data_IF_556369328303
#
_entry.id   IF_556369328303
#
_cell.length_a   1.000
_cell.length_b   1.000
_cell.length_c   1.000
_cell.angle_alpha   90.00
_cell.angle_beta   90.00
_cell.angle_gamma   90.00
#
_symmetry.space_group_name_H-M   'P 1'
#
loop_
_entity.id
_entity.type
_entity.pdbx_description
1 polymer ?
#
# COMPACT_ATOMS: atom_id res chain seq x y z
N UNK A 1 25.92 61.81 -28.11
CA UNK A 1 26.24 60.28 -26.88
C UNK A 1 26.10 59.59 -27.68
N UNK A 2 26.86 58.42 -27.92
CA UNK A 2 26.75 57.12 -28.59
C UNK A 2 26.29 55.83 -27.61
N UNK A 3 25.03 55.58 -27.43
CA UNK A 3 25.07 54.56 -27.04
C UNK A 3 25.55 53.23 -27.18
N UNK A 4 26.64 52.76 -26.54
CA UNK A 4 27.37 51.25 -27.13
C UNK A 4 26.14 50.10 -27.12
N UNK A 5 25.77 49.40 -27.96
CA UNK A 5 25.28 47.99 -27.18
C UNK A 5 26.06 47.34 -26.67
N UNK A 6 25.96 46.35 -25.65
CA UNK A 6 26.48 45.25 -25.20
C UNK A 6 26.52 43.83 -25.92
N UNK A 7 27.77 43.86 -26.08
CA UNK A 7 27.99 42.55 -26.80
C UNK A 7 27.58 41.20 -26.23
N UNK A 8 26.73 40.09 -26.96
CA UNK A 8 26.12 39.28 -26.48
C UNK A 8 27.01 38.53 -26.02
N UNK A 9 27.29 38.09 -24.43
CA UNK A 9 27.51 37.21 -24.23
C UNK A 9 27.37 35.59 -24.49
N UNK A 10 29.35 35.15 -24.47
CA UNK A 10 29.48 34.10 -25.37
C UNK A 10 28.97 32.82 -24.72
N UNK A 11 27.63 32.38 -25.05
CA UNK A 11 27.60 30.55 -24.44
C UNK A 11 28.84 29.59 -24.51
N UNK A 12 29.45 29.34 -23.27
CA UNK A 12 30.53 28.30 -23.98
C UNK A 12 29.77 27.23 -24.65
N UNK A 13 30.60 26.94 -25.90
CA UNK A 13 30.13 25.01 -26.63
C UNK A 13 30.21 24.09 -26.00
N UNK A 14 29.10 23.53 -26.13
CA UNK A 14 29.45 22.41 -25.45
C UNK A 14 30.04 21.17 -26.02
N UNK A 15 31.07 20.82 -25.30
CA UNK A 15 32.29 20.38 -25.79
C UNK A 15 31.78 18.85 -26.39
N UNK A 16 31.52 18.88 -27.79
CA UNK A 16 31.07 17.35 -28.68
C UNK A 16 31.95 16.53 -27.73
N UNK A 17 31.38 15.57 -26.65
CA UNK A 17 31.82 14.69 -26.21
C UNK A 17 31.14 13.55 -27.06
N UNK A 18 32.19 12.66 -28.15
CA UNK A 18 32.16 11.92 -29.23
C UNK A 18 32.47 10.54 -28.38
N UNK A 19 31.65 9.86 -27.99
CA UNK A 19 31.20 8.59 -27.48
C UNK A 19 31.71 7.26 -27.76
N UNK A 20 32.45 7.04 -27.59
CA UNK A 20 33.78 6.28 -28.17
C UNK A 20 32.57 4.45 -27.95
N UNK A 21 32.53 3.81 -28.61
CA UNK A 21 32.06 2.35 -28.53
C UNK A 21 32.35 2.02 -27.10
N UNK A 22 33.82 1.71 -26.71
CA UNK A 22 34.18 1.83 -25.58
C UNK A 22 33.33 2.26 -24.41
N UNK A 23 33.18 3.63 -24.24
CA UNK A 23 32.75 4.52 -23.34
C UNK A 23 30.89 4.09 -22.97
N UNK A 24 30.85 3.59 -24.15
CA UNK A 24 29.18 3.29 -24.47
C UNK A 24 28.81 2.12 -23.66
N UNK A 25 30.02 0.99 -24.23
CA UNK A 25 29.91 -0.21 -23.09
C UNK A 25 29.78 -0.18 -21.68
N UNK A 26 30.82 0.62 -20.95
CA UNK A 26 31.65 1.13 -20.07
C UNK A 26 29.94 1.50 -18.95
N UNK A 27 29.47 2.81 -20.20
CA UNK A 27 28.21 3.52 -19.34
C UNK A 27 26.97 2.60 -19.01
N UNK A 28 26.82 1.55 -20.03
CA UNK A 28 25.76 0.81 -20.35
C UNK A 28 26.07 -0.58 -18.89
N UNK A 29 27.33 -1.14 -19.10
CA UNK A 29 27.37 -1.88 -17.68
C UNK A 29 27.63 -1.63 -16.36
N UNK A 30 27.61 0.36 -16.34
CA UNK A 30 27.71 0.72 -15.01
C UNK A 30 26.09 1.03 -14.78
N UNK A 31 25.22 1.11 -15.28
CA UNK A 31 23.87 1.43 -15.08
C UNK A 31 23.34 0.17 -15.04
N UNK A 32 24.10 -1.31 -15.51
CA UNK A 32 23.34 -2.55 -15.41
C UNK A 32 23.78 -3.04 -14.07
N UNK A 33 24.84 -2.70 -13.57
CA UNK A 33 25.81 -2.44 -12.36
C UNK A 33 24.62 -2.19 -11.20
N UNK A 34 24.55 -0.96 -11.18
CA UNK A 34 23.66 -0.25 -10.64
C UNK A 34 22.12 -0.59 -10.37
N UNK A 35 21.82 -0.95 -11.70
CA UNK A 35 20.44 -1.73 -11.53
C UNK A 35 20.45 -3.06 -11.19
N UNK A 36 21.10 -3.95 -10.93
CA UNK A 36 21.26 -4.72 -10.21
C UNK A 36 21.42 -4.57 -8.64
N UNK A 37 22.46 -4.07 -8.17
CA UNK A 37 22.92 -3.35 -6.86
C UNK A 37 21.41 -3.18 -6.28
N UNK A 38 20.64 -2.20 -7.18
CA UNK A 38 19.30 -1.31 -6.28
C UNK A 38 18.00 -2.95 -6.64
N UNK A 39 18.02 -3.72 -7.06
CA UNK A 39 17.10 -4.80 -7.13
C UNK A 39 17.68 -5.69 -6.02
N UNK A 40 19.00 -6.03 -6.05
CA UNK A 40 19.70 -6.61 -4.66
C UNK A 40 19.37 -5.85 -3.67
N UNK A 41 19.38 -5.01 -3.15
CA UNK A 41 19.35 -3.96 -1.89
C UNK A 41 17.41 -3.79 -1.92
N UNK A 42 16.42 -4.25 -2.96
CA UNK A 42 15.25 -4.61 -2.31
C UNK A 42 14.75 -5.19 -1.30
N UNK A 43 14.76 -5.16 -0.16
CA UNK A 43 14.55 -5.96 0.68
C UNK A 43 12.99 -6.51 0.63
N UNK A 44 12.65 -7.52 1.00
CA UNK A 44 11.53 -7.98 0.69
C UNK A 44 9.69 -6.72 1.13
N UNK A 45 9.15 -6.25 -0.23
CA UNK A 45 8.75 -4.87 0.00
C UNK A 45 7.34 -5.75 1.11
N UNK A 46 6.66 -5.31 1.81
CA UNK A 46 5.54 -5.59 2.64
C UNK A 46 4.46 -5.92 1.69
N UNK A 47 3.68 -6.65 2.27
CA UNK A 47 3.00 -7.51 1.19
C UNK A 47 1.49 -6.14 1.65
N UNK A 48 1.22 -5.77 0.18
CA UNK A 48 0.44 -4.77 -0.47
C UNK A 48 -1.23 -5.18 -0.01
N UNK A 49 -2.22 -5.03 0.76
CA UNK A 49 -3.57 -4.97 0.40
C UNK A 49 -4.37 -4.73 -1.18
N UNK A 50 -4.63 -5.62 -1.88
CA UNK A 50 -5.08 -4.81 -3.04
C UNK A 50 -6.62 -4.36 -3.18
N UNK A 51 -6.85 -4.00 -4.08
CA UNK A 51 -8.29 -4.09 -3.94
C UNK A 51 -8.92 -5.32 -4.63
N UNK A 52 -10.48 -5.39 -4.21
CA UNK A 52 -11.15 -7.21 -4.77
C UNK A 52 -11.07 -6.99 -6.66
N UNK A 53 -10.64 -8.41 -6.91
CA UNK A 53 -10.91 -9.10 -7.80
C UNK A 53 -9.41 -8.62 -8.18
N UNK A 54 -8.06 -8.69 -7.96
CA UNK A 54 -6.77 -8.35 -8.15
C UNK A 54 -5.70 -9.00 -7.51
N UNK A 55 -4.92 -9.42 -8.38
CA UNK A 55 -3.54 -10.19 -7.79
C UNK A 55 -2.35 -9.67 -8.15
N UNK A 56 -1.26 -10.17 -7.19
CA UNK A 56 -0.03 -9.30 -7.47
C UNK A 56 0.47 -9.56 -8.77
N UNK A 57 0.87 -10.63 -9.46
CA UNK A 57 1.26 -10.37 -10.18
C UNK A 57 0.78 -9.81 -11.62
N UNK A 58 -0.69 -10.10 -11.61
CA UNK A 58 -1.90 -9.81 -13.11
C UNK A 58 -1.69 -7.78 -12.47
N UNK A 59 -1.61 -6.97 -11.25
CA UNK A 59 -1.41 -5.74 -11.28
C UNK A 59 0.18 -5.14 -11.54
N UNK A 60 0.83 -5.93 -11.41
CA UNK A 60 1.97 -5.62 -12.33
C UNK A 60 2.19 -5.56 -13.64
N UNK A 61 1.32 -6.61 -14.14
CA UNK A 61 1.60 -6.88 -15.38
C UNK A 61 0.48 -6.03 -16.39
N UNK A 62 -0.18 -5.87 -16.08
CA UNK A 62 -1.24 -5.09 -16.36
C UNK A 62 -1.66 -3.59 -15.97
N UNK A 63 -1.78 -3.17 -14.99
CA UNK A 63 -1.86 -2.21 -14.63
C UNK A 63 -0.83 -1.30 -15.16
N UNK A 64 -1.71 0.18 -16.02
CA UNK A 64 -1.50 1.11 -16.51
C UNK A 64 -1.49 2.32 -15.91
N UNK A 65 -1.64 1.94 -14.08
CA UNK A 65 -1.22 3.31 -13.36
C UNK A 65 -2.75 4.33 -13.73
N UNK A 66 -3.43 4.30 -14.22
CA UNK A 66 -4.43 5.33 -14.79
C UNK A 66 -5.69 6.07 -13.87
N UNK A 67 -5.30 5.51 -12.61
CA UNK A 67 -6.25 5.96 -11.58
C UNK A 67 -7.60 5.83 -11.60
N UNK A 68 -8.37 5.30 -12.63
CA UNK A 68 -9.80 4.97 -12.74
C UNK A 68 -10.32 4.45 -11.48
N UNK A 69 -9.78 3.38 -11.30
CA UNK A 69 -10.20 2.73 -10.18
C UNK A 69 -10.86 3.83 -8.66
N UNK A 70 -9.09 4.55 -8.14
CA UNK A 70 -9.51 5.58 -7.64
C UNK A 70 -10.41 6.40 -7.64
N UNK A 71 -10.36 7.02 -9.03
CA UNK A 71 -11.52 8.00 -9.30
C UNK A 71 -12.91 7.78 -9.15
N UNK A 72 -13.50 6.34 -9.33
CA UNK A 72 -14.69 6.05 -8.73
C UNK A 72 -14.80 5.33 -7.58
N UNK A 73 -14.23 5.03 -6.57
CA UNK A 73 -14.24 4.62 -5.63
C UNK A 73 -14.91 6.15 -4.75
N UNK A 74 -15.89 5.85 -3.88
CA UNK A 74 -17.13 6.56 -3.19
C UNK A 74 -16.27 6.67 -1.81
N UNK A 75 -15.69 5.49 -1.38
CA UNK A 75 -15.42 5.25 -0.03
C UNK A 75 -14.30 5.84 0.30
N UNK A 76 -13.09 5.84 -1.07
CA UNK A 76 -11.98 6.51 -0.99
C UNK A 76 -11.18 5.79 -0.61
N UNK A 77 -11.05 4.61 -0.69
CA UNK A 77 -10.35 3.81 -0.01
C UNK A 77 -9.24 3.40 -0.91
N UNK A 78 -9.10 3.35 -2.20
CA UNK A 78 -8.35 3.27 -2.99
C UNK A 78 -7.25 4.19 -2.80
N UNK A 79 -5.87 4.09 -2.62
CA UNK A 79 -4.97 4.81 -2.67
C UNK A 79 -4.03 4.37 -3.82
N UNK A 80 -2.67 4.57 -3.70
CA UNK A 80 -1.77 4.16 -4.51
C UNK A 80 -0.07 3.72 -3.70
N UNK A 81 0.71 3.06 -4.21
CA UNK A 81 1.65 2.31 -4.00
C UNK A 81 2.70 3.53 -3.86
N UNK A 82 3.38 3.98 -2.84
CA UNK A 82 4.59 4.98 -2.98
C UNK A 82 5.77 4.44 -3.17
N UNK A 83 6.79 4.86 -3.35
CA UNK A 83 7.78 4.77 -3.61
C UNK A 83 8.84 3.90 -2.65
N UNK A 84 8.10 3.65 -1.36
CA UNK A 84 8.99 3.06 -0.26
C UNK A 84 8.48 1.23 -0.62
N UNK A 85 7.57 1.26 -0.95
CA UNK A 85 6.47 -0.05 -1.29
C UNK A 85 7.69 -0.59 -2.41
N UNK A 86 8.47 0.11 -3.37
CA UNK A 86 8.99 -0.03 -4.75
C UNK A 86 8.38 0.27 -5.89
N UNK A 87 9.78 0.50 -6.67
CA UNK A 87 9.43 0.72 -8.39
C UNK A 87 8.36 0.28 -9.14
N UNK A 88 8.36 -1.43 -8.88
CA UNK A 88 7.27 -2.24 -9.69
C UNK A 88 5.83 -1.85 -9.38
N UNK A 89 5.03 -1.27 -8.58
CA UNK A 89 4.11 -1.13 -7.50
C UNK A 89 3.80 0.41 -7.45
N UNK A 90 4.82 1.37 -7.88
CA UNK A 90 4.44 2.70 -7.45
C UNK A 90 3.62 2.94 -8.49
N UNK A 91 2.65 3.35 -8.06
CA UNK A 91 1.41 3.95 -8.22
C UNK A 91 0.36 3.25 -9.01
N UNK A 92 0.51 1.63 -8.65
CA UNK A 92 -0.39 0.90 -8.63
C UNK A 92 -1.51 0.65 -7.49
N UNK A 93 -3.19 0.66 -7.21
CA UNK A 93 -3.78 0.36 -6.68
C UNK A 93 -3.66 -0.12 -5.57
N UNK A 94 -3.69 0.23 -3.98
CA UNK A 94 -3.16 -0.30 -2.65
C UNK A 94 -4.66 -0.02 -1.97
N UNK A 95 -4.97 -0.78 -1.28
CA UNK A 95 -6.27 -0.23 0.09
C UNK A 95 -5.52 0.76 1.27
N UNK A 96 -5.88 1.52 0.94
CA UNK A 96 -5.38 2.37 2.57
C UNK A 96 -7.01 2.51 3.33
N UNK A 97 -7.00 2.01 4.18
CA UNK A 97 -7.98 1.65 5.51
C UNK A 97 -8.40 2.48 6.37
N UNK A 98 -6.52 3.38 5.94
CA UNK A 98 -7.03 4.97 6.84
C UNK A 98 -7.88 6.55 6.60
N UNK A 99 -8.05 6.01 4.95
CA UNK A 99 -9.03 6.92 4.54
C UNK A 99 -10.38 7.03 4.36
N UNK A 100 -10.76 5.16 4.42
CA UNK A 100 -12.00 4.71 3.50
C UNK A 100 -12.05 3.49 3.57
N UNK A 101 -12.72 2.23 3.82
CA UNK A 101 -13.37 0.79 3.64
C UNK A 101 -13.80 0.50 2.36
N UNK A 102 -13.51 -0.45 2.21
CA UNK A 102 -14.14 -1.20 0.74
C UNK A 102 -15.41 -1.78 1.11
N UNK A 103 -16.89 -1.64 0.53
CA UNK A 103 -18.11 -2.28 0.41
C UNK A 103 -18.48 -3.35 -0.40
N UNK A 104 -16.99 -3.51 -1.61
CA UNK A 104 -17.28 -4.53 -2.43
C UNK A 104 -17.90 -3.87 -3.63
N UNK A 105 -18.72 -2.55 -3.48
CA UNK A 105 -19.17 -2.19 -4.88
C UNK A 105 -19.23 -2.75 -6.50
N UNK A 106 -17.94 -3.10 -6.29
CA UNK A 106 -17.42 -3.72 -8.13
C UNK A 106 -17.04 -2.20 -8.68
N UNK A 107 -17.13 -1.52 -8.28
CA UNK A 107 -17.03 0.17 -9.21
C UNK A 107 -14.94 -0.27 -10.09
N UNK A 108 -14.62 -0.37 -9.23
CA UNK A 108 -13.34 -0.70 -9.54
C UNK A 108 -12.85 -1.59 -10.82
N UNK A 109 -13.93 -2.75 -10.43
CA UNK A 109 -13.90 -3.88 -11.63
C UNK A 109 -14.36 -3.55 -13.10
N UNK A 110 -15.38 -2.76 -13.00
CA UNK A 110 -15.85 -2.29 -14.04
C UNK A 110 -15.08 -1.32 -14.58
N UNK A 111 -14.61 -0.28 -14.20
CA UNK A 111 -13.90 0.97 -14.74
C UNK A 111 -12.40 0.54 -15.31
N UNK A 112 -11.49 -0.71 -14.98
CA UNK A 112 -10.50 -1.35 -15.58
C UNK A 112 -10.53 -1.68 -16.62
N UNK A 113 -9.48 -0.69 -17.90
CA UNK A 113 -9.54 -1.30 -19.05
C UNK A 113 -8.62 -2.38 -19.59
N UNK A 114 -7.99 -2.73 -18.15
CA UNK A 114 -7.13 -3.88 -19.04
C UNK A 114 -7.62 -5.36 -18.21
N UNK A 115 -8.31 -5.20 -17.62
CA UNK A 115 -8.71 -6.26 -16.82
C UNK A 115 -7.36 -7.03 -15.55
N UNK A 116 -6.53 -5.58 -14.72
CA UNK A 116 -5.79 -6.00 -13.82
C UNK A 116 -6.96 -6.36 -12.70
N UNK A 117 -8.05 -5.70 -12.58
CA UNK A 117 -8.82 -5.64 -11.78
C UNK A 117 -9.86 -6.51 -12.24
N UNK A 118 -10.36 -8.03 -12.28
CA UNK A 118 -11.28 -8.59 -12.64
C UNK A 118 -12.29 -8.28 -11.63
N UNK A 119 -13.60 -8.50 -12.32
CA UNK A 119 -14.57 -8.97 -11.74
C UNK A 119 -14.53 -10.26 -10.61
N UNK A 120 -15.57 -9.85 -9.64
CA UNK A 120 -15.54 -10.69 -8.41
C UNK A 120 -16.89 -10.65 -7.77
N UNK A 121 -17.32 -11.76 -6.93
CA UNK A 121 -18.54 -11.57 -6.28
C UNK A 121 -18.16 -11.46 -4.96
N UNK A 122 -19.41 -10.18 -4.17
CA UNK A 122 -18.84 -9.51 -3.19
C UNK A 122 -18.76 -10.51 -1.75
N UNK A 123 -20.10 -11.71 -2.07
CA UNK A 123 -20.29 -12.26 -0.83
C UNK A 123 -19.17 -13.22 -0.42
N UNK A 124 -18.28 -13.74 -1.44
CA UNK A 124 -17.29 -14.87 -1.64
C UNK A 124 -15.87 -14.19 -1.08
N UNK A 125 -15.59 -12.86 -2.08
CA UNK A 125 -14.08 -11.78 -1.95
C UNK A 125 -13.56 -11.77 -1.01
N UNK A 126 -12.31 -12.29 -0.98
CA UNK A 126 -11.56 -11.75 0.82
C UNK A 126 -10.20 -11.08 0.22
N UNK A 127 -10.01 -9.45 0.75
CA UNK A 127 -8.65 -9.03 0.03
C UNK A 127 -7.86 -8.75 1.63
N UNK A 128 -7.76 -9.74 2.09
CA UNK A 128 -7.13 -9.78 3.33
C UNK A 128 -7.87 -10.01 4.80
N UNK A 129 -7.65 -10.01 5.89
CA UNK A 129 -7.44 -10.59 7.05
C UNK A 129 -7.38 -9.40 8.35
N UNK A 130 -8.31 -9.08 9.48
CA UNK A 130 -7.77 -8.18 9.94
C UNK A 130 -6.82 -8.29 11.24
N UNK A 131 -6.27 -8.14 11.83
CA UNK A 131 -5.21 -8.75 12.66
C UNK A 131 -5.38 -7.64 13.85
N UNK A 132 -5.19 -7.68 14.91
CA UNK A 132 -5.18 -7.15 16.27
C UNK A 132 -3.38 -7.07 16.59
N UNK A 133 -3.37 -5.37 16.70
CA UNK A 133 -1.80 -5.48 17.09
C UNK A 133 -1.16 -4.93 18.69
N UNK A 134 -0.53 -4.76 18.81
CA UNK A 134 -0.09 -4.19 20.28
C UNK A 134 -0.39 -2.96 20.70
N UNK A 135 -0.76 -2.41 19.73
CA UNK A 135 -1.49 -0.50 20.06
C UNK A 135 -2.53 -1.08 20.18
N UNK A 136 -3.33 -1.77 20.28
CA UNK A 136 -5.11 -1.86 20.68
C UNK A 136 -5.19 -1.75 21.93
N UNK A 137 -6.18 -0.66 22.26
CA UNK A 137 -6.41 0.07 23.17
C UNK A 137 -6.64 -1.40 23.96
N UNK A 138 -7.81 -2.11 23.36
CA UNK A 138 -8.64 -2.77 24.32
C UNK A 138 -7.90 -3.44 24.76
N UNK A 139 -6.29 -4.17 24.84
CA UNK A 139 -5.67 -5.01 25.29
C UNK A 139 -5.13 -4.86 26.27
N UNK A 140 -5.05 -2.67 26.45
CA UNK A 140 -4.64 -2.72 27.72
C UNK A 140 -5.67 -1.86 28.94
N UNK A 141 -6.64 -1.81 28.24
CA UNK A 141 -7.85 -1.22 28.92
C UNK A 141 -9.35 -1.97 29.11
N UNK A 142 -9.08 -3.25 28.14
CA UNK A 142 -10.61 -3.57 28.54
C UNK A 142 -11.90 -2.48 28.10
N UNK A 143 -11.69 -1.79 27.68
CA UNK A 143 -12.99 -0.50 27.25
C UNK A 143 -13.04 -0.03 25.94
N UNK A 144 -12.46 -0.45 24.87
CA UNK A 144 -12.75 -0.56 23.65
C UNK A 144 -13.54 -0.90 22.68
N UNK A 145 -14.50 -1.15 22.21
CA UNK A 145 -15.19 -1.91 21.57
C UNK A 145 -15.55 -1.53 19.69
N UNK A 146 -14.95 -0.34 19.45
CA UNK A 146 -15.23 0.57 18.40
C UNK A 146 -15.35 -0.55 17.16
N UNK A 147 -14.16 -1.63 16.76
CA UNK A 147 -14.16 -2.29 16.12
C UNK A 147 -15.16 -3.61 16.04
N UNK A 148 -15.68 -4.23 16.88
CA UNK A 148 -16.64 -5.05 17.00
C UNK A 148 -18.22 -4.19 16.85
N UNK A 149 -18.93 -2.78 17.29
CA UNK A 149 -19.91 -2.53 17.01
C UNK A 149 -19.64 -2.11 15.31
N UNK A 150 -18.56 -1.52 14.77
CA UNK A 150 -18.27 -1.62 13.41
C UNK A 150 -18.35 -2.35 12.42
N UNK A 151 -18.10 -3.33 12.99
CA UNK A 151 -18.01 -4.72 11.50
C UNK A 151 -19.62 -5.15 11.27
N UNK A 152 -19.43 -4.85 9.76
CA UNK A 152 -20.61 -5.08 9.17
C UNK A 152 -20.83 -6.76 8.76
N UNK A 153 -19.73 -7.66 9.33
CA UNK A 153 -19.82 -8.68 9.13
C UNK A 153 -19.79 -10.09 10.24
N UNK A 154 -20.19 -8.44 11.20
CA UNK A 154 -19.84 -9.25 12.67
C UNK A 154 -19.11 -10.66 12.83
N UNK A 155 -17.78 -10.58 12.12
CA UNK A 155 -16.18 -10.59 12.13
C UNK A 155 -15.71 -10.97 13.35
N UNK A 156 -15.87 -10.06 14.09
CA UNK A 156 -15.29 -9.60 15.24
C UNK A 156 -16.49 -9.27 16.69
N UNK A 157 -15.42 -10.45 17.60
CA UNK A 157 -16.58 -10.60 18.99
C UNK A 157 -15.20 -10.49 20.11
N UNK A 158 -15.85 -10.06 21.32
CA UNK A 158 -14.98 -9.70 22.33
C UNK A 158 -15.07 -11.25 23.50
N UNK A 159 -13.77 -11.41 23.33
CA UNK A 159 -13.85 -12.18 24.54
C UNK A 159 -13.85 -11.99 25.91
N UNK A 160 -13.19 -12.88 27.01
CA UNK A 160 -13.83 -12.30 28.13
C UNK A 160 -13.52 -11.43 28.95
N UNK A 161 -12.67 -10.92 28.44
CA UNK A 161 -11.73 -9.81 28.93
C UNK A 161 -11.87 -8.72 28.33
N UNK A 162 -13.03 -8.73 27.21
CA UNK A 162 -13.02 -7.38 26.34
C UNK A 162 -11.72 -7.41 25.49
N UNK A 163 -11.14 -8.22 25.09
CA UNK A 163 -10.12 -8.20 23.71
C UNK A 163 -10.57 -8.34 22.73
N UNK A 164 -10.68 -7.96 21.22
CA UNK A 164 -11.43 -8.31 20.35
C UNK A 164 -10.35 -9.36 19.42
N UNK A 165 -11.14 -10.29 19.55
CA UNK A 165 -10.90 -11.96 18.72
C UNK A 165 -11.70 -11.52 17.12
N UNK A 166 -10.85 -11.95 15.97
CA UNK A 166 -11.34 -11.44 14.94
C UNK A 166 -11.30 -13.28 14.04
N UNK A 167 -12.44 -13.20 13.75
CA UNK A 167 -13.35 -14.65 13.25
C UNK A 167 -12.87 -14.74 11.63
N UNK A 168 -11.49 -15.68 11.09
CA UNK A 168 -11.06 -15.31 9.93
C UNK A 168 -12.13 -15.58 8.70
N UNK A 169 -13.25 -16.62 9.18
CA UNK A 169 -14.31 -17.39 8.14
C UNK A 169 -15.16 -16.48 7.91
N UNK A 170 -15.47 -15.36 9.01
CA UNK A 170 -16.26 -14.03 8.41
C UNK A 170 -15.82 -12.74 8.02
N UNK A 171 -14.39 -12.37 8.05
CA UNK A 171 -13.74 -11.30 8.13
C UNK A 171 -13.42 -11.77 6.50
N UNK A 172 -13.43 -10.49 5.63
CA UNK A 172 -13.28 -10.44 4.34
C UNK A 172 -12.08 -9.30 4.01
N UNK A 173 -11.92 -8.62 5.13
CA UNK A 173 -10.61 -7.61 5.14
C UNK A 173 -11.17 -6.08 4.31
N UNK A 174 -12.63 -5.59 4.55
CA UNK A 174 -13.35 -4.30 4.09
C UNK A 174 -12.30 -3.19 4.69
N UNK A 175 -11.94 -3.49 5.60
CA UNK A 175 -10.90 -2.99 6.46
C UNK A 175 -11.74 -1.30 7.14
N UNK A 176 -13.07 -1.68 7.61
CA UNK A 176 -13.84 -0.90 8.28
C UNK A 176 -13.74 -0.90 9.68
N UNK A 177 -12.81 -2.00 10.38
CA UNK A 177 -12.34 -1.91 11.65
C UNK A 177 -11.23 -1.20 12.05
N UNK A 178 -10.44 -1.54 10.89
CA UNK A 178 -8.95 -0.29 10.61
C UNK A 178 -9.47 1.50 10.84
N UNK A 179 -10.27 1.38 9.91
CA UNK A 179 -10.48 2.71 9.69
C UNK A 179 -11.19 3.85 10.86
N UNK A 180 -11.83 3.16 11.82
CA UNK A 180 -12.45 3.98 12.35
C UNK A 180 -11.51 3.77 14.24
N UNK A 181 -10.81 2.89 13.74
CA UNK A 181 -9.84 2.66 15.56
C UNK A 181 -9.31 3.78 15.96
N UNK A 182 -9.46 4.12 16.75
CA UNK A 182 -9.26 5.21 17.75
C UNK A 182 -7.40 4.94 18.20
N UNK A 183 -7.28 4.37 18.43
CA UNK A 183 -5.47 3.92 18.45
C UNK A 183 -4.70 4.93 17.79
N UNK A 184 -4.61 5.48 16.74
CA UNK A 184 -3.92 6.36 16.22
C UNK A 184 -4.13 7.90 16.56
N UNK A 185 -5.36 7.90 17.10
CA UNK A 185 -5.36 9.37 18.00
C UNK A 185 -4.46 9.46 19.31
N UNK A 186 -4.79 8.49 19.91
CA UNK A 186 -4.10 8.32 21.69
C UNK A 186 -2.56 8.12 21.16
N UNK A 187 -1.97 7.72 19.99
CA UNK A 187 -0.30 7.65 19.81
C UNK A 187 0.02 8.67 18.70
N UNK A 188 -0.62 9.70 18.48
CA UNK A 188 -0.31 11.17 17.53
C UNK A 188 1.24 11.53 17.99
N UNK A 189 0.78 11.60 19.36
CA UNK A 189 2.11 12.59 19.98
C UNK A 189 3.48 11.70 20.63
N UNK A 190 3.39 10.72 20.59
CA UNK A 190 4.19 9.71 19.92
C UNK A 190 5.09 9.57 18.51
N UNK A 191 4.25 9.95 17.67
CA UNK A 191 5.02 9.78 16.06
C UNK A 191 4.61 8.82 15.71
N UNK A 192 3.66 7.69 16.11
CA UNK A 192 3.01 6.64 15.42
C UNK A 192 2.13 6.82 14.89
N UNK A 193 1.49 5.99 13.74
CA UNK A 193 0.55 5.85 13.14
C UNK A 193 -0.28 4.59 13.20
N UNK A 194 0.05 4.38 14.09
CA UNK A 194 -0.03 2.24 13.82
C UNK A 194 -1.65 2.63 14.74
N UNK A 195 -2.43 1.44 13.84
CA UNK A 195 -3.82 1.71 13.99
C UNK A 195 -3.92 0.42 15.09
N UNK A 196 -5.07 0.41 15.98
CA UNK A 196 -4.96 -1.14 16.85
C UNK A 196 -5.34 -2.55 16.34
N UNK A 197 -6.21 -2.59 15.10
CA UNK A 197 -6.14 -3.47 14.50
C UNK A 197 -5.63 -3.21 12.67
N UNK A 198 -5.46 -3.66 12.52
CA UNK A 198 -5.04 -3.75 10.61
C UNK A 198 -5.60 -4.82 9.52
N UNK A 199 -5.69 -4.43 8.79
CA UNK A 199 -5.61 -5.41 7.50
C UNK A 199 -4.54 -5.62 6.78
N UNK A 200 -4.30 -6.87 6.89
CA UNK A 200 -3.03 -8.04 6.32
C UNK A 200 -3.66 -8.61 5.30
N UNK A 201 -3.12 -8.60 3.86
CA UNK A 201 -3.07 -9.11 3.03
C UNK A 201 -3.20 -10.58 2.64
N UNK A 202 -3.75 -11.70 2.86
CA UNK A 202 -3.82 -13.22 2.33
C UNK A 202 -2.96 -13.60 1.73
N UNK A 203 -1.44 -14.44 3.12
CA UNK A 203 -0.58 -14.82 2.24
C UNK A 203 -0.96 -16.17 1.27
N UNK A 204 -0.22 -16.09 0.27
CA UNK A 204 -0.39 -17.16 -0.73
C UNK A 204 -0.21 -18.20 -0.22
N UNK A 205 -0.87 -18.90 0.80
CA UNK A 205 -0.10 -20.34 1.21
C UNK A 205 -1.00 -20.36 2.52
N UNK A 206 -1.98 -20.66 3.02
CA UNK A 206 -2.67 -20.62 4.25
C UNK A 206 -1.51 -21.36 5.32
N UNK A 207 -1.82 -20.68 6.53
CA UNK A 207 -2.21 -21.25 7.98
C UNK A 207 -1.39 -19.91 8.83
N UNK A 208 -1.72 -19.48 9.51
CA UNK A 208 -1.69 -19.11 11.04
C UNK A 208 -0.80 -19.42 11.70
N UNK A 209 0.01 -17.76 11.44
CA UNK A 209 1.28 -17.70 12.24
C UNK A 209 0.68 -16.76 12.99
N UNK A 210 0.69 -16.71 14.58
CA UNK A 210 0.15 -16.45 15.36
C UNK A 210 2.04 -16.59 16.03
N UNK A 211 2.44 -15.72 15.73
CA UNK A 211 3.60 -15.43 16.26
C UNK A 211 4.72 -13.77 16.32
N UNK A 212 4.54 -13.35 17.18
CA UNK A 212 4.76 -11.60 17.19
C UNK A 212 5.96 -11.40 16.24
N UNK A 213 5.91 -10.62 15.48
CA UNK A 213 7.38 -9.66 14.95
C UNK A 213 7.45 -8.53 15.82
N UNK A 214 7.96 -8.80 17.14
CA UNK A 214 8.67 -7.67 17.90
C UNK A 214 10.21 -7.01 16.80
N UNK A 215 9.81 -6.72 16.45
CA UNK A 215 11.18 -5.80 15.54
C UNK A 215 10.31 -4.20 15.34
N UNK A 216 10.09 -3.68 15.97
CA UNK A 216 9.82 -2.13 15.30
C UNK A 216 11.33 -1.48 16.11
N UNK A 217 12.37 -1.99 15.14
CA UNK A 217 13.57 -0.77 15.10
C UNK A 217 13.76 0.63 14.77
N UNK A 218 14.32 1.42 15.65
CA UNK A 218 14.27 2.88 15.58
C UNK A 218 14.56 3.17 14.46
N UNK A 219 14.59 4.12 13.73
CA UNK A 219 15.47 5.20 13.28
C UNK A 219 14.23 6.51 12.76
#
# INVERSE_FOLDING_TARGET
MKRRNPEPARTPALKDRTTNRRGFIAGAAGVAGLFALGAAAQGETPPLVRPPGSAEERMKALCLRCDRCRSVCHTGVIGVGGFAEGLLVMRTPVMNFHGGFCDFCRKCAEVCPTGAIRDFDPETEKIGLAHVTETCIALRTAACTACEEACPYDAITLDAQNRPVVDPGLCNGCGKCEQICPANVYQAYRGGCLRGIVVRPLSAGGQGDAEGDARGGMR
#
